data_IF_346115508940
#
_entry.id   IF_346115508940
#
_cell.length_a   1.000
_cell.length_b   1.000
_cell.length_c   1.000
_cell.angle_alpha   90.00
_cell.angle_beta   90.00
_cell.angle_gamma   90.00
#
_symmetry.space_group_name_H-M   'P 1'
#
loop_
_entity.id
_entity.type
_entity.pdbx_description
1 polymer ?
#
# COMPACT_ATOMS: atom_id res chain seq x y z
N UNK A 1 -20.55 7.55 -13.23
CA UNK A 1 -20.48 8.07 -11.60
C UNK A 1 -19.83 6.91 -10.66
N UNK A 2 -20.98 5.61 -10.32
CA UNK A 2 -20.73 5.09 -9.30
C UNK A 2 -19.23 4.45 -9.92
N UNK A 3 -19.37 3.79 -10.89
CA UNK A 3 -17.72 2.64 -11.20
C UNK A 3 -16.61 3.34 -10.94
N UNK A 4 -16.82 5.19 -11.47
CA UNK A 4 -15.19 5.82 -11.08
C UNK A 4 -15.14 5.61 -9.53
N UNK A 5 -15.59 6.03 -8.82
CA UNK A 5 -15.83 5.64 -7.48
C UNK A 5 -15.08 4.76 -6.96
N UNK A 6 -15.60 3.40 -7.55
CA UNK A 6 -15.18 2.20 -7.07
C UNK A 6 -13.50 1.85 -7.72
N UNK A 7 -13.09 2.57 -8.69
CA UNK A 7 -12.05 2.23 -9.82
C UNK A 7 -10.96 3.09 -8.90
N UNK A 8 -11.67 4.29 -8.33
CA UNK A 8 -10.69 5.55 -7.41
C UNK A 8 -10.00 4.21 -6.36
N UNK A 9 -11.22 3.89 -5.94
CA UNK A 9 -11.04 3.40 -4.37
C UNK A 9 -10.38 2.04 -4.49
N UNK A 10 -10.31 1.33 -4.91
CA UNK A 10 -9.53 0.21 -5.85
C UNK A 10 -7.86 0.88 -6.00
N UNK A 11 -8.21 1.42 -6.82
CA UNK A 11 -6.68 2.12 -7.21
C UNK A 11 -5.69 2.49 -6.05
N UNK A 12 -6.67 3.40 -5.42
CA UNK A 12 -5.78 3.73 -3.94
C UNK A 12 -5.72 2.48 -3.12
N UNK A 13 -6.32 1.32 -3.05
CA UNK A 13 -6.03 0.50 -2.31
C UNK A 13 -4.90 -0.71 -3.37
N UNK A 14 -4.63 -0.77 -4.56
CA UNK A 14 -4.23 -0.96 -5.04
C UNK A 14 -1.99 -0.67 -4.83
N UNK A 15 -2.09 0.79 -4.68
CA UNK A 15 -1.23 1.67 -3.95
C UNK A 15 -0.63 1.15 -3.16
N UNK A 16 -1.51 1.02 -2.05
CA UNK A 16 -1.41 0.71 -0.77
C UNK A 16 -0.91 -0.86 -0.44
N UNK A 17 -1.07 -1.84 -1.25
CA UNK A 17 -0.61 -3.34 -1.14
C UNK A 17 0.87 -3.19 -1.84
N UNK A 18 1.68 -3.31 -0.89
CA UNK A 18 3.43 -3.29 -1.26
C UNK A 18 3.56 -4.65 -1.47
N UNK A 19 4.87 -5.39 -1.77
CA UNK A 19 5.26 -6.76 -1.54
C UNK A 19 5.19 -7.59 -0.15
N UNK A 20 5.57 -6.30 0.80
CA UNK A 20 5.84 -7.14 2.20
C UNK A 20 4.10 -7.47 2.66
N UNK A 21 3.03 -6.76 2.24
CA UNK A 21 1.52 -7.37 2.44
C UNK A 21 1.73 -8.60 1.56
N UNK A 22 2.16 -8.54 0.61
CA UNK A 22 1.61 -9.75 -0.05
C UNK A 22 2.36 -10.74 -0.38
N UNK A 23 3.56 -11.16 0.44
CA UNK A 23 4.19 -12.43 1.74
C UNK A 23 4.14 -12.29 2.89
N UNK A 24 2.65 -11.62 3.11
CA UNK A 24 2.40 -11.86 4.79
C UNK A 24 3.37 -11.38 5.65
N UNK A 25 5.02 -10.87 5.27
CA UNK A 25 5.90 -10.38 6.26
C UNK A 25 5.09 -8.84 7.07
N UNK A 26 5.00 -8.05 6.53
CA UNK A 26 4.84 -7.07 6.72
C UNK A 26 3.66 -7.26 7.96
N UNK A 27 2.85 -8.22 8.16
CA UNK A 27 1.26 -8.60 8.72
C UNK A 27 2.30 -9.37 10.00
N UNK A 28 2.73 -10.05 9.54
CA UNK A 28 3.69 -10.67 11.04
C UNK A 28 4.47 -9.76 11.82
N UNK A 29 5.41 -8.84 11.02
CA UNK A 29 6.30 -8.11 11.83
C UNK A 29 5.65 -6.72 12.42
N UNK A 30 4.89 -6.33 11.98
CA UNK A 30 4.55 -4.94 12.30
C UNK A 30 2.84 -4.92 12.72
N UNK A 31 1.84 -6.39 13.21
CA UNK A 31 0.85 -6.64 14.00
C UNK A 31 0.61 -8.05 14.58
N UNK A 32 1.44 -8.98 13.64
CA UNK A 32 1.02 -10.01 14.47
C UNK A 32 1.80 -10.27 15.34
N UNK A 33 3.06 -10.37 15.52
CA UNK A 33 4.13 -10.27 16.50
C UNK A 33 3.51 -9.99 18.14
N UNK A 34 2.78 -8.72 17.92
CA UNK A 34 1.76 -8.47 18.80
C UNK A 34 0.71 -9.03 19.47
N UNK A 35 0.29 -10.22 19.21
CA UNK A 35 -0.74 -10.91 19.75
C UNK A 35 -2.10 -10.55 19.04
N UNK A 36 -3.10 -10.66 20.14
CA UNK A 36 -4.57 -10.27 19.70
C UNK A 36 -4.45 -9.17 19.66
N UNK A 37 -3.50 -8.40 20.38
CA UNK A 37 -3.63 -6.41 20.63
C UNK A 37 -3.10 -6.06 18.63
N UNK A 38 -2.30 -7.20 18.29
CA UNK A 38 -1.93 -6.28 16.63
C UNK A 38 -4.05 -6.72 15.74
N UNK A 39 -4.52 -6.98 16.47
CA UNK A 39 -6.00 -6.91 15.68
C UNK A 39 -6.32 -5.58 15.72
N UNK A 40 -6.08 -4.83 16.81
CA UNK A 40 -6.44 -3.39 16.76
C UNK A 40 -5.57 -2.22 16.18
N UNK A 41 -4.07 -2.80 16.05
CA UNK A 41 -3.16 -2.27 14.71
C UNK A 41 -3.59 -1.91 13.75
N UNK A 42 -4.33 -3.70 12.94
CA UNK A 42 -4.78 -3.35 11.94
C UNK A 42 -6.09 -2.55 11.61
N UNK A 43 -7.00 -2.92 12.54
CA UNK A 43 -8.57 -1.77 12.75
C UNK A 43 -7.61 -0.59 12.63
N UNK A 44 -6.49 -0.16 13.46
CA UNK A 44 -6.57 1.57 13.20
C UNK A 44 -5.67 1.65 11.80
N UNK A 45 -4.67 1.15 11.62
CA UNK A 45 -4.27 1.28 10.01
C UNK A 45 -5.56 1.81 8.88
N UNK A 46 -5.89 0.53 9.30
CA UNK A 46 -7.61 0.81 8.33
C UNK A 46 -8.00 2.07 8.32
N UNK A 47 -8.60 2.49 9.32
CA UNK A 47 -8.97 3.65 9.83
C UNK A 47 -8.12 5.01 9.20
N UNK A 48 -6.88 4.89 9.85
CA UNK A 48 -5.85 6.06 9.19
C UNK A 48 -5.54 6.15 7.74
N UNK A 49 -5.88 5.00 7.36
CA UNK A 49 -5.73 4.80 5.43
C UNK A 49 -7.04 5.27 4.77
N UNK A 50 -8.71 5.29 5.15
CA UNK A 50 -9.21 5.60 4.98
C UNK A 50 -9.64 7.39 5.25
N UNK A 51 -9.26 7.81 6.57
CA UNK A 51 -9.25 9.36 6.66
C UNK A 51 -8.37 10.12 6.03
N UNK A 52 -7.09 9.65 6.26
CA UNK A 52 -6.27 10.50 5.47
C UNK A 52 -6.36 10.07 4.42
N UNK A 53 -6.43 9.04 3.57
CA UNK A 53 -6.65 8.77 1.84
C UNK A 53 -7.76 9.61 1.36
N UNK A 54 -8.80 9.54 2.05
CA UNK A 54 -9.69 11.12 1.64
C UNK A 54 -9.42 12.28 1.80
N UNK A 55 -8.80 12.78 2.58
CA UNK A 55 -8.01 13.81 2.59
C UNK A 55 -7.17 14.26 1.67
N UNK A 56 -6.23 13.31 1.10
CA UNK A 56 -5.61 13.73 0.27
C UNK A 56 -6.34 13.64 -1.11
N UNK A 57 -7.40 12.82 -1.34
CA UNK A 57 -8.03 12.57 -2.60
C UNK A 57 -8.44 13.82 -3.04
N UNK A 58 -9.37 14.28 -1.87
CA UNK A 58 -10.20 15.85 -1.68
C UNK A 58 -9.02 16.98 -1.85
N UNK A 59 -8.25 17.16 -1.80
CA UNK A 59 -6.97 17.67 -1.85
C UNK A 59 -6.44 18.06 -3.21
N UNK A 60 -6.21 16.93 -4.20
CA UNK A 60 -6.24 16.39 -5.17
C UNK A 60 -7.02 17.00 -6.40
N UNK A 61 -8.43 16.77 -6.15
CA UNK A 61 -9.63 16.38 -6.91
C UNK A 61 -9.81 18.49 -6.63
N UNK A 62 -9.83 19.06 -5.34
CA UNK A 62 -9.90 20.56 -5.20
C UNK A 62 -8.92 21.16 -5.86
N UNK A 63 -7.62 21.15 -6.25
CA UNK A 63 -6.35 21.84 -6.96
C UNK A 63 -6.26 20.75 -7.94
N UNK A 64 -6.84 20.22 -8.51
CA UNK A 64 -7.02 19.04 -9.91
C UNK A 64 -5.21 18.95 -10.19
N UNK A 65 -4.53 18.52 -9.34
CA UNK A 65 -3.36 18.66 -9.36
C UNK A 65 -3.00 17.49 -10.18
N UNK A 66 -1.86 17.62 -10.89
CA UNK A 66 -0.92 16.37 -11.60
C UNK A 66 0.06 15.89 -10.72
N UNK A 67 0.57 16.64 -9.78
CA UNK A 67 1.19 16.28 -8.95
C UNK A 67 1.68 16.60 -7.16
N UNK A 68 2.11 16.09 -6.91
CA UNK A 68 1.98 16.05 -5.37
C UNK A 68 3.04 18.24 -4.71
N UNK A 69 3.61 17.83 -6.12
CA UNK A 69 4.40 19.17 -5.26
C UNK A 69 3.16 20.87 -5.64
N UNK A 70 2.36 19.81 -6.61
CA UNK A 70 1.07 21.25 -6.90
C UNK A 70 0.41 21.69 -5.58
N UNK A 71 0.07 20.19 -4.70
CA UNK A 71 -0.73 20.70 -3.46
C UNK A 71 0.09 20.88 -2.46
N UNK A 72 1.31 20.73 -2.25
CA UNK A 72 2.23 20.96 -0.91
C UNK A 72 2.45 22.62 -1.48
N UNK A 73 2.49 22.83 -2.35
CA UNK A 73 3.47 24.35 -2.80
C UNK A 73 2.42 25.29 -2.54
N UNK A 74 1.05 24.89 -2.53
CA UNK A 74 -0.02 25.38 -2.03
C UNK A 74 -0.57 25.78 -0.40
N UNK A 75 0.00 24.72 0.06
CA UNK A 75 -0.41 24.47 1.39
C UNK A 75 0.64 24.75 2.32
N UNK A 76 1.55 24.64 2.08
CA UNK A 76 2.74 24.19 2.95
C UNK A 76 4.40 25.44 2.56
N UNK A 77 4.53 25.69 3.43
CA UNK A 77 5.81 27.22 3.38
C UNK A 77 7.12 26.40 2.23
N UNK A 78 7.80 26.95 1.43
CA UNK A 78 8.26 26.78 0.19
C UNK A 78 9.78 25.47 0.70
N UNK A 79 10.43 25.94 1.81
CA UNK A 79 11.27 25.22 2.61
C UNK A 79 10.81 23.83 3.31
N UNK A 80 9.65 23.66 3.35
CA UNK A 80 8.81 22.50 4.19
C UNK A 80 8.16 21.88 3.21
N UNK A 81 7.94 22.16 1.88
CA UNK A 81 7.65 21.91 0.51
C UNK A 81 9.14 21.17 -0.01
N UNK A 82 10.03 21.26 0.03
CA UNK A 82 11.29 20.75 -0.62
C UNK A 82 11.32 19.62 0.09
N UNK A 83 11.30 19.57 1.74
CA UNK A 83 12.10 18.68 2.55
C UNK A 83 10.78 17.43 2.35
N UNK A 84 9.98 17.87 2.23
CA UNK A 84 8.47 17.07 1.86
C UNK A 84 8.79 16.23 0.76
N UNK A 85 9.07 17.32 -0.56
CA UNK A 85 9.66 16.62 -1.51
C UNK A 85 10.44 15.48 -2.10
N UNK A 86 11.53 16.48 -1.21
CA UNK A 86 12.50 15.64 -1.16
C UNK A 86 12.59 13.92 -0.51
N UNK A 87 11.40 13.87 0.58
CA UNK A 87 11.28 12.72 1.34
C UNK A 87 10.95 11.66 0.55
N UNK A 88 9.44 12.42 0.14
CA UNK A 88 8.68 11.52 -0.87
C UNK A 88 9.23 10.89 -2.05
N UNK A 89 10.03 11.42 -2.64
CA UNK A 89 10.85 11.00 -4.09
C UNK A 89 11.92 9.94 -3.61
N UNK A 90 13.07 10.02 -2.55
CA UNK A 90 14.07 9.69 -1.92
C UNK A 90 12.70 8.28 -1.74
N UNK A 91 12.11 8.15 -0.85
CA UNK A 91 11.12 7.08 -0.05
C UNK A 91 10.82 6.24 -1.16
N UNK A 92 10.10 6.90 -2.24
CA UNK A 92 9.50 6.16 -3.22
C UNK A 92 10.76 5.52 -4.37
N UNK A 93 11.76 5.72 -4.18
CA UNK A 93 13.21 5.39 -4.77
C UNK A 93 13.64 4.12 -4.16
N UNK A 94 14.04 4.25 -2.64
CA UNK A 94 14.42 3.13 -2.14
C UNK A 94 13.08 1.84 -1.88
N UNK A 95 11.77 2.02 -2.10
CA UNK A 95 10.77 1.29 -1.78
C UNK A 95 11.02 0.58 -3.16
N UNK A 96 10.74 1.22 -3.82
CA UNK A 96 11.07 0.36 -5.53
C UNK A 96 12.29 -0.14 -5.72
N UNK A 97 13.36 -0.45 -4.87
CA UNK A 97 14.82 -1.29 -4.89
C UNK A 97 13.94 -2.23 -3.81
N UNK A 98 12.94 -2.23 -3.14
CA UNK A 98 12.67 -2.77 -1.82
C UNK A 98 11.53 -4.14 -2.76
N UNK A 99 10.66 -3.55 -3.21
CA UNK A 99 9.97 -4.21 -4.12
C UNK A 99 10.37 -5.06 -5.21
N UNK A 100 11.61 -4.55 -5.66
CA UNK A 100 12.10 -5.51 -7.02
C UNK A 100 12.87 -6.60 -6.14
N UNK A 101 13.57 -6.46 -4.81
CA UNK A 101 13.82 -7.30 -4.59
C UNK A 101 13.29 -8.32 -3.73
N UNK A 102 12.42 -7.66 -3.53
CA UNK A 102 11.16 -8.93 -2.77
C UNK A 102 10.38 -9.71 -3.93
N UNK A 103 10.12 -9.14 -5.06
CA UNK A 103 9.73 -9.58 -6.18
C UNK A 103 10.35 -11.09 -6.42
N UNK A 104 11.87 -10.39 -6.43
CA UNK A 104 13.19 -11.61 -6.62
C UNK A 104 13.01 -12.31 -6.19
N UNK A 105 13.01 -12.47 -4.45
CA UNK A 105 13.34 -13.46 -3.85
C UNK A 105 11.64 -14.21 -3.50
N UNK A 106 10.60 -13.82 -3.91
CA UNK A 106 9.46 -14.45 -3.98
C UNK A 106 9.47 -15.40 -5.10
N UNK A 107 10.18 -15.34 -6.27
CA UNK A 107 10.44 -15.82 -7.83
C UNK A 107 10.94 -17.11 -7.00
N UNK A 108 12.58 -16.78 -6.48
CA UNK A 108 12.68 -18.09 -6.27
C UNK A 108 12.39 -19.14 -5.18
N UNK A 109 11.78 -18.16 -3.94
CA UNK A 109 10.74 -19.21 -3.17
C UNK A 109 10.00 -20.31 -4.09
N UNK A 110 8.79 -19.45 -4.38
CA UNK A 110 8.33 -20.27 -5.78
C UNK A 110 8.52 -21.34 -6.57
N UNK A 111 9.23 -20.90 -7.24
CA UNK A 111 10.17 -21.88 -8.81
C UNK A 111 11.67 -21.93 -8.64
N UNK A 112 12.29 -21.94 -7.10
CA UNK A 112 13.81 -21.88 -7.44
C UNK A 112 14.55 -21.17 -8.58
N UNK A 113 13.96 -20.35 -9.31
CA UNK A 113 14.26 -19.60 -10.50
C UNK A 113 15.94 -18.88 -9.20
N UNK A 114 16.97 -18.34 -9.68
CA UNK A 114 17.86 -17.24 -8.94
C UNK A 114 16.97 -15.86 -8.83
N UNK A 115 16.43 -15.10 -7.73
CA UNK A 115 16.75 -14.32 -7.44
C UNK A 115 17.01 -13.19 -8.25
N UNK A 116 18.01 -12.73 -8.79
CA UNK A 116 18.25 -11.44 -9.82
C UNK A 116 17.53 -12.34 -11.28
N UNK A 117 17.16 -13.48 -11.21
CA UNK A 117 16.21 -13.41 -12.37
C UNK A 117 14.94 -12.83 -12.31
N UNK A 118 14.43 -13.09 -11.20
CA UNK A 118 13.26 -12.60 -10.51
C UNK A 118 12.85 -11.12 -10.88
N UNK A 119 14.15 -10.66 -9.86
CA UNK A 119 13.99 -9.08 -10.28
C UNK A 119 14.16 -8.49 -11.39
N UNK A 120 15.18 -9.03 -12.41
CA UNK A 120 14.96 -8.89 -13.69
C UNK A 120 13.91 -8.56 -14.63
N UNK A 121 12.93 -9.91 -14.30
CA UNK A 121 11.22 -9.91 -14.82
C UNK A 121 10.46 -8.69 -14.47
N UNK A 122 11.15 -8.25 -12.98
CA UNK A 122 10.06 -6.92 -12.43
C UNK A 122 10.34 -6.25 -12.53
N UNK A 123 11.42 -5.89 -12.77
CA UNK A 123 12.09 -4.76 -13.87
C UNK A 123 11.55 -4.38 -15.00
N UNK A 124 11.40 -5.76 -15.86
CA UNK A 124 11.32 -5.42 -17.12
C UNK A 124 9.24 -4.84 -17.40
N UNK A 125 9.26 -5.54 -16.44
CA UNK A 125 7.69 -5.27 -16.22
C UNK A 125 7.32 -3.97 -15.69
N UNK A 126 7.66 -3.25 -14.72
CA UNK A 126 8.04 -2.00 -14.27
C UNK A 126 8.31 -0.87 -15.12
N UNK A 127 9.23 -1.11 -16.03
CA UNK A 127 9.38 -0.63 -17.16
C UNK A 127 8.41 -0.39 -18.24
N UNK A 128 7.90 -1.44 -18.87
CA UNK A 128 6.77 -1.95 -19.52
C UNK A 128 5.47 -1.09 -19.44
N UNK A 129 5.56 -0.89 -17.22
CA UNK A 129 4.35 -0.14 -16.79
C UNK A 129 4.25 1.45 -17.20
N UNK A 130 5.90 1.66 -16.91
CA UNK A 130 5.80 3.36 -17.20
C UNK A 130 5.83 4.20 -18.29
N UNK A 131 5.60 3.21 -19.63
CA UNK A 131 5.31 3.19 -20.63
C UNK A 131 3.23 3.80 -21.05
N UNK A 132 2.98 3.21 -19.96
CA UNK A 132 1.35 3.83 -20.39
C UNK A 132 1.23 4.69 -19.56
N UNK A 133 0.23 5.59 -20.28
CA UNK A 133 -0.06 6.38 -19.83
C UNK A 133 -1.01 6.16 -18.24
N UNK A 134 -1.17 7.60 -17.43
CA UNK A 134 -1.34 7.21 -16.24
C UNK A 134 -3.41 6.77 -16.02
N UNK A 135 -3.90 7.18 -16.69
CA UNK A 135 -5.04 6.36 -17.02
C UNK A 135 -5.54 4.87 -17.13
N UNK A 136 -4.05 4.81 -17.83
CA UNK A 136 -3.71 2.76 -18.33
C UNK A 136 -3.90 2.50 -16.94
N UNK A 137 -2.59 3.12 -16.38
CA UNK A 137 -1.99 2.83 -14.77
C UNK A 137 -3.07 2.82 -14.23
N UNK A 138 -3.80 3.47 -13.55
CA UNK A 138 -5.43 3.14 -12.74
C UNK A 138 -6.07 2.38 -13.06
N UNK A 139 -6.36 1.75 -14.54
CA UNK A 139 -7.28 0.87 -15.06
C UNK A 139 -6.81 -0.43 -14.56
N UNK A 140 -5.42 -0.64 -14.82
CA UNK A 140 -4.79 -1.32 -14.45
C UNK A 140 -4.98 -1.74 -12.83
N UNK A 141 -4.51 -1.21 -12.45
CA UNK A 141 -4.50 -1.20 -10.82
C UNK A 141 -5.99 -1.73 -10.28
N UNK A 142 -7.43 -1.06 -11.14
CA UNK A 142 -8.18 -1.07 -10.01
C UNK A 142 -8.70 -2.80 -11.16
N UNK A 143 -8.02 -3.81 -11.36
CA UNK A 143 -8.31 -4.45 -11.66
C UNK A 143 -8.07 -5.85 -11.22
N UNK A 144 -6.28 -5.20 -11.20
CA UNK A 144 -5.66 -6.22 -10.36
C UNK A 144 -5.83 -6.41 -8.34
N UNK A 145 -6.65 -5.21 -8.12
CA UNK A 145 -6.96 -4.86 -6.78
C UNK A 145 -8.07 -5.88 -6.57
N UNK A 146 -8.81 -6.19 -6.94
CA UNK A 146 -9.97 -6.87 -6.71
C UNK A 146 -9.81 -8.21 -7.16
N UNK A 147 -8.68 -8.76 -7.90
CA UNK A 147 -8.14 -9.75 -7.62
C UNK A 147 -7.50 -10.83 -6.32
N UNK A 148 -6.54 -9.39 -6.31
CA UNK A 148 -5.59 -9.69 -5.05
C UNK A 148 -6.46 -10.12 -3.59
N UNK A 149 -7.93 -9.30 -3.48
CA UNK A 149 -8.76 -9.16 -2.52
C UNK A 149 -9.19 -10.37 -2.73
N UNK A 150 -9.86 -10.94 -3.45
CA UNK A 150 -10.37 -12.18 -3.94
C UNK A 150 -9.59 -13.12 -3.74
N UNK A 151 -8.29 -13.38 -4.00
CA UNK A 151 -7.48 -14.39 -3.56
C UNK A 151 -6.82 -14.55 -2.24
N UNK A 152 -6.81 -13.48 -1.33
CA UNK A 152 -6.80 -13.03 0.10
C UNK A 152 -8.01 -13.99 0.64
N UNK A 153 -9.31 -13.64 -0.17
CA UNK A 153 -10.40 -13.55 0.92
C UNK A 153 -10.72 -15.48 0.68
N UNK A 154 -10.10 -16.03 -0.64
CA UNK A 154 -10.09 -17.23 -0.42
C UNK A 154 -9.22 -18.41 0.28
N UNK A 155 -7.95 -18.00 0.36
CA UNK A 155 -6.97 -18.35 0.64
C UNK A 155 -7.02 -18.37 2.13
N UNK A 156 -7.27 -17.12 2.77
CA UNK A 156 -8.45 -17.10 4.59
C UNK A 156 -9.36 -18.25 4.32
N UNK A 157 -10.30 -18.28 4.07
CA UNK A 157 -11.63 -18.69 4.24
C UNK A 157 -10.99 -20.43 3.80
N UNK A 158 -10.27 -20.98 2.92
CA UNK A 158 -9.41 -21.99 2.98
C UNK A 158 -8.64 -22.77 4.36
N UNK A 159 -7.64 -21.80 4.70
CA UNK A 159 -7.48 -21.99 5.92
C UNK A 159 -8.36 -22.47 7.33
N UNK A 160 -9.81 -21.86 7.27
CA UNK A 160 -10.34 -22.33 8.68
C UNK A 160 -11.07 -22.87 8.00
N UNK A 161 -11.22 -23.34 6.68
CA UNK A 161 -12.20 -24.82 6.38
C UNK A 161 -11.70 -25.89 6.87
N UNK A 162 -12.54 -26.50 7.72
CA UNK A 162 -11.74 -28.05 8.60
C UNK A 162 -10.92 -28.23 9.52
N UNK A 163 -10.15 -26.88 9.73
CA UNK A 163 -9.41 -26.77 10.63
C UNK A 163 -9.94 -25.83 12.40
N UNK A 164 -9.89 -26.72 13.42
CA UNK A 164 -10.25 -26.08 14.88
C UNK A 164 -9.08 -25.26 15.04
N UNK A 165 -8.67 -24.33 15.22
CA UNK A 165 -7.48 -23.43 15.48
C UNK A 165 -8.02 -23.05 17.17
N UNK A 166 -6.38 -23.67 17.57
CA UNK A 166 -6.48 -22.61 19.05
C UNK A 166 -5.99 -21.59 19.33
N UNK A 167 -6.85 -20.84 19.20
CA UNK A 167 -6.32 -19.10 19.10
C UNK A 167 -5.61 -18.68 20.65
N UNK A 168 -4.79 -19.55 21.30
CA UNK A 168 -4.55 -19.25 22.35
C UNK A 168 -3.07 -19.60 22.48
N UNK A 169 -3.22 -20.73 21.42
CA UNK A 169 -1.10 -21.60 20.79
C UNK A 169 -1.08 -20.46 19.97
N UNK A 170 -2.11 -20.01 19.13
CA UNK A 170 -1.90 -18.85 18.07
C UNK A 170 -1.54 -17.87 18.65
N UNK A 171 -1.82 -17.15 19.48
CA UNK A 171 -1.32 -16.07 20.25
C UNK A 171 -0.26 -15.96 20.62
N UNK A 172 0.47 -17.51 21.57
CA UNK A 172 1.66 -17.81 21.69
C UNK A 172 2.74 -17.75 20.83
N UNK A 173 2.15 -18.12 19.99
CA UNK A 173 3.33 -18.57 18.44
C UNK A 173 3.60 -17.47 18.07
N UNK A 174 2.56 -16.24 17.92
CA UNK A 174 2.88 -15.08 17.35
C UNK A 174 3.57 -14.31 18.47
N UNK A 175 3.62 -13.68 19.45
CA UNK A 175 4.49 -13.41 20.08
C UNK A 175 6.00 -13.95 20.06
N UNK A 176 6.32 -14.65 19.72
CA UNK A 176 7.49 -15.31 19.22
C UNK A 176 8.30 -14.46 18.41
N UNK A 177 7.69 -13.89 17.31
CA UNK A 177 7.96 -13.22 16.22
C UNK A 177 8.32 -12.05 16.79
N UNK A 178 9.69 -11.66 16.25
CA UNK A 178 10.40 -10.56 16.58
C UNK A 178 9.63 -9.42 15.70
N UNK A 179 8.97 -8.30 16.34
CA UNK A 179 8.33 -6.90 16.04
C UNK A 179 9.29 -6.02 15.36
N UNK A 180 8.73 -5.60 14.31
CA UNK A 180 9.74 -4.26 13.62
C UNK A 180 10.14 -3.17 14.42
N UNK A 181 8.95 -3.17 15.54
CA UNK A 181 9.17 -1.78 16.21
C UNK A 181 8.41 -2.55 17.89
N UNK A 182 9.12 -2.21 18.57
CA UNK A 182 8.60 -2.73 20.30
C UNK A 182 7.08 -2.27 20.85
N UNK A 183 6.77 -1.17 20.16
CA UNK A 183 4.57 -0.69 21.09
C UNK A 183 4.65 -0.32 19.43
N UNK A 184 3.34 -1.49 19.96
CA UNK A 184 1.93 -1.63 18.77
C UNK A 184 1.78 -0.15 18.11
N UNK A 185 1.88 0.89 19.00
CA UNK A 185 1.02 2.25 18.76
C UNK A 185 1.89 2.76 17.42
N UNK A 186 3.36 2.76 17.94
CA UNK A 186 4.81 3.16 16.74
C UNK A 186 4.34 2.18 15.72
N UNK A 187 4.37 0.85 15.91
CA UNK A 187 4.05 -0.09 14.76
C UNK A 187 3.55 0.54 13.36
N UNK A 188 2.05 0.90 14.52
CA UNK A 188 1.08 0.97 13.66
C UNK A 188 1.22 2.66 12.38
N UNK A 189 2.00 3.49 13.27
CA UNK A 189 2.16 4.59 12.94
C UNK A 189 3.57 4.33 11.79
N UNK A 190 4.18 3.51 12.09
CA UNK A 190 5.74 3.55 11.48
C UNK A 190 4.82 2.65 9.73
N UNK A 191 3.88 1.90 10.17
CA UNK A 191 3.82 0.50 8.78
C UNK A 191 2.77 1.64 8.03
N UNK A 192 2.00 2.65 8.72
CA UNK A 192 1.09 3.96 7.81
C UNK A 192 2.32 4.84 7.02
N UNK A 193 3.37 4.83 7.92
CA UNK A 193 4.22 6.41 7.39
C UNK A 193 4.78 5.17 5.93
N UNK A 194 5.28 4.03 6.04
CA UNK A 194 5.42 3.44 4.69
C UNK A 194 4.38 3.66 3.64
N UNK A 195 3.43 3.55 3.77
CA UNK A 195 2.21 3.27 3.02
C UNK A 195 2.02 4.76 2.62
N UNK A 196 2.50 5.70 3.33
CA UNK A 196 1.87 7.10 2.67
C UNK A 196 2.73 7.86 1.92
N UNK A 197 4.34 7.11 2.17
CA UNK A 197 5.12 7.64 1.39
C UNK A 197 5.06 7.37 -0.21
N UNK A 198 4.21 6.57 -0.19
CA UNK A 198 3.93 5.52 -1.64
C UNK A 198 2.74 6.26 -2.10
N UNK A 199 1.74 6.58 -1.43
CA UNK A 199 0.03 6.57 -1.54
C UNK A 199 0.03 7.81 -1.90
N UNK A 200 0.78 9.01 -1.22
CA UNK A 200 0.79 10.19 -1.06
C UNK A 200 0.24 11.01 -2.36
N UNK A 201 1.83 11.02 -3.23
CA UNK A 201 2.03 11.28 -4.32
C UNK A 201 0.20 10.77 -5.31
N UNK A 202 0.52 9.52 -5.39
CA UNK A 202 -0.08 8.80 -6.19
C UNK A 202 -2.05 9.15 -6.09
N UNK A 203 -2.34 9.13 -4.59
CA UNK A 203 -3.17 9.92 -4.25
C UNK A 203 -3.96 11.45 -4.77
N UNK A 204 -2.63 12.36 -4.39
CA UNK A 204 -3.32 13.79 -4.66
C UNK A 204 -3.50 13.57 -6.36
N UNK A 205 -2.52 12.95 -7.35
CA UNK A 205 -3.04 12.70 -8.94
C UNK A 205 -4.44 11.74 -9.02
N UNK A 206 -4.92 10.95 -8.45
CA UNK A 206 -6.47 10.12 -8.74
C UNK A 206 -7.12 11.41 -7.96
N UNK A 207 -7.29 11.64 -7.36
CA UNK A 207 -7.78 12.88 -6.64
C UNK A 207 -8.26 14.26 -8.18
N UNK A 208 -6.89 14.31 -8.39
CA UNK A 208 -6.44 15.84 -9.46
C UNK A 208 -7.50 15.27 -10.87
N UNK A 209 -7.28 14.05 -11.07
CA UNK A 209 -8.02 13.09 -12.67
C UNK A 209 -9.59 13.22 -12.42
N UNK A 210 -9.83 13.57 -11.44
CA UNK A 210 -11.92 13.24 -11.06
C UNK A 210 -12.18 14.86 -10.99
N UNK A 211 -13.10 15.36 -11.66
CA UNK A 211 -14.15 16.08 -12.48
C UNK A 211 -14.40 16.84 -11.37
N UNK A 212 -15.00 15.99 -10.41
CA UNK A 212 -16.09 16.46 -9.22
C UNK A 212 -15.41 16.29 -7.63
N UNK A 213 -15.32 17.38 -7.02
CA UNK A 213 -15.06 17.23 -5.60
C UNK A 213 -16.03 16.57 -4.88
N UNK A 214 -17.36 16.25 -5.21
CA UNK A 214 -18.53 15.63 -4.85
C UNK A 214 -17.73 13.80 -5.18
N UNK A 215 -17.00 13.62 -6.01
CA UNK A 215 -16.88 12.26 -6.24
C UNK A 215 -15.42 11.81 -5.15
N UNK A 216 -14.45 12.83 -5.31
CA UNK A 216 -13.65 12.27 -4.24
C UNK A 216 -13.85 12.44 -2.87
N UNK A 217 -14.81 12.71 -2.17
CA UNK A 217 -15.97 12.73 -0.96
C UNK A 217 -16.52 11.13 -0.73
N UNK A 218 -17.02 10.69 -1.81
CA UNK A 218 -17.85 9.67 -1.56
C UNK A 218 -16.97 8.62 -1.98
#
# INVERSE_FOLDING_TARGET
>A
MKKEYVTIALAYVGIIVGAGLSSGQDILQYFLSFGKIGILGVILLGVLNVVFGKIMLTFGSYYQSNSHDEVFSKISHPIINKIIDFTLISGSFIMGFVMVAGAGSNIHQQFGLPSWAGALICTMLIVAVAFLNFEKIIKVLGVFTPVIIAIIILVTAYTFIGKKYDFYQLDTVAKTIKPAVSNIWFSVINYYSLCAITAVSMAFVLGGSVVRITAARK
#
